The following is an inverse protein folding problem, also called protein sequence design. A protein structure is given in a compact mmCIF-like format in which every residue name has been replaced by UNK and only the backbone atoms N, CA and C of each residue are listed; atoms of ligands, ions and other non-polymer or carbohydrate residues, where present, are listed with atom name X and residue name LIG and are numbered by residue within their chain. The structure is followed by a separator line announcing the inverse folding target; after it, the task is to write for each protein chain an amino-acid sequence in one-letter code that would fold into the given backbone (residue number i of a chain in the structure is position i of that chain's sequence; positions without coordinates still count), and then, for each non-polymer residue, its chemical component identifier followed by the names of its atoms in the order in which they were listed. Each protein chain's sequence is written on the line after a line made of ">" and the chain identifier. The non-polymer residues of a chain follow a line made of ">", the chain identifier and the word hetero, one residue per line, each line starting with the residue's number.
data_IF_505429803927
#
_entry.id   IF_505429803927
#
_cell.length_a   1.000
_cell.length_b   1.000
_cell.length_c   1.000
_cell.angle_alpha   90.00
_cell.angle_beta   90.00
_cell.angle_gamma   90.00
#
_symmetry.space_group_name_H-M   'P 1'
#
loop_
_entity.id
_entity.type
_entity.pdbx_description
1 polymer ?
#
# COMPACT_ATOMS: atom_id res chain seq x y z
N UNK A 1 -82.04 15.60 -23.61
CA UNK A 1 -80.85 16.61 -24.79
C UNK A 1 -80.00 16.81 -23.88
N UNK A 2 -79.06 15.71 -24.04
CA UNK A 2 -77.70 16.26 -24.91
C UNK A 2 -77.21 17.30 -24.85
N UNK A 3 -75.62 16.99 -23.98
CA UNK A 3 -74.47 16.42 -24.42
C UNK A 3 -73.38 16.52 -23.26
N UNK A 4 -72.88 15.34 -22.80
CA UNK A 4 -71.22 15.18 -23.59
C UNK A 4 -70.27 15.95 -23.45
N UNK A 5 -69.07 15.93 -22.38
CA UNK A 5 -67.97 15.55 -22.50
C UNK A 5 -67.17 15.56 -20.85
N UNK A 6 -66.24 14.16 -21.19
CA UNK A 6 -65.52 13.72 -20.15
C UNK A 6 -64.31 14.67 -20.81
N UNK A 7 -63.65 15.09 -19.53
CA UNK A 7 -62.29 15.36 -19.35
C UNK A 7 -61.77 15.13 -18.05
N UNK A 8 -61.15 13.67 -18.47
CA UNK A 8 -59.76 12.89 -17.51
C UNK A 8 -58.68 14.29 -17.87
N UNK A 9 -58.06 15.00 -16.24
CA UNK A 9 -56.68 14.94 -16.34
C UNK A 9 -56.24 14.38 -15.22
N UNK A 10 -55.78 13.61 -14.73
CA UNK A 10 -54.39 13.30 -13.13
C UNK A 10 -53.80 14.76 -12.92
N UNK A 11 -54.08 14.91 -11.70
CA UNK A 11 -53.39 15.77 -11.32
C UNK A 11 -52.04 14.18 -10.21
N UNK A 12 -51.39 14.39 -10.90
CA UNK A 12 -49.69 13.33 -10.86
C UNK A 12 -49.25 14.09 -9.74
N UNK A 13 -49.53 13.59 -8.26
CA UNK A 13 -48.26 13.68 -7.21
C UNK A 13 -46.86 14.38 -8.33
N UNK A 14 -46.43 15.72 -8.12
CA UNK A 14 -45.26 16.31 -8.85
C UNK A 14 -44.71 16.15 -7.45
N UNK A 15 -44.00 14.87 -6.74
CA UNK A 15 -43.13 14.01 -5.62
C UNK A 15 -41.55 14.65 -6.38
N UNK A 16 -41.15 15.52 -6.31
CA UNK A 16 -39.91 15.78 -6.87
C UNK A 16 -39.09 14.22 -6.33
N UNK A 17 -39.10 13.34 -7.63
CA UNK A 17 -38.23 12.47 -7.33
C UNK A 17 -36.46 13.35 -7.79
N UNK A 18 -36.42 13.54 -6.37
CA UNK A 18 -34.60 14.10 -5.99
C UNK A 18 -34.48 12.67 -6.08
N UNK A 19 -33.82 12.19 -7.23
CA UNK A 19 -32.88 10.93 -7.32
C UNK A 19 -31.20 11.65 -5.84
N UNK A 20 -31.66 11.15 -5.46
CA UNK A 20 -30.49 10.74 -4.48
C UNK A 20 -29.51 9.97 -5.52
N UNK A 21 -28.78 9.93 -6.42
CA UNK A 21 -27.57 9.49 -7.14
C UNK A 21 -26.72 9.62 -6.13
N UNK A 22 -26.78 8.76 -4.75
CA UNK A 22 -25.23 8.39 -4.35
C UNK A 22 -24.62 7.70 -4.66
N UNK A 23 -23.33 9.10 -5.63
CA UNK A 23 -22.68 8.51 -6.53
C UNK A 23 -21.86 7.05 -5.43
N UNK A 24 -22.28 5.83 -5.96
CA UNK A 24 -21.53 4.77 -5.08
C UNK A 24 -20.07 4.61 -5.42
N UNK A 25 -19.36 5.55 -4.22
CA UNK A 25 -17.62 5.48 -4.91
C UNK A 25 -17.68 3.70 -3.99
N UNK A 26 -16.57 3.16 -4.95
CA UNK A 26 -15.92 1.83 -4.70
C UNK A 26 -14.73 1.68 -3.62
N UNK A 27 -14.54 1.01 -3.16
CA UNK A 27 -13.05 1.05 -2.24
C UNK A 27 -12.21 0.66 -3.54
N UNK A 28 -10.27 1.16 -3.08
CA UNK A 28 -9.64 0.63 -4.48
C UNK A 28 -8.46 -0.15 -3.95
N UNK A 29 -8.16 -1.02 -4.25
CA UNK A 29 -6.97 -2.04 -3.78
C UNK A 29 -5.98 -2.04 -4.92
N UNK A 30 -4.71 -1.45 -3.78
CA UNK A 30 -3.60 -1.52 -4.42
C UNK A 30 -2.74 -2.47 -4.19
N UNK A 31 -2.16 -3.40 -4.90
CA UNK A 31 -2.33 -4.66 -5.24
C UNK A 31 -0.51 -4.64 -5.28
N UNK A 32 0.04 -5.84 -4.30
CA UNK A 32 1.73 -6.22 -4.21
C UNK A 32 1.95 -7.28 -4.40
N UNK A 33 2.51 -7.66 -5.05
CA UNK A 33 3.52 -9.02 -5.63
C UNK A 33 3.96 -9.48 -4.06
N UNK A 34 4.63 -9.09 -3.04
CA UNK A 34 5.06 -9.51 -1.89
C UNK A 34 4.55 -9.34 -0.63
N UNK A 35 3.51 -8.29 -0.47
CA UNK A 35 2.60 -7.67 -0.02
C UNK A 35 0.86 -8.04 0.33
N UNK A 36 0.29 -7.97 1.39
CA UNK A 36 -1.03 -7.95 0.84
C UNK A 36 -1.22 -6.69 0.40
N UNK A 37 -2.42 -6.50 0.03
CA UNK A 37 -3.32 -5.53 -0.61
C UNK A 37 -3.64 -4.08 0.32
N UNK A 38 -3.03 -2.61 -0.03
CA UNK A 38 -3.77 -1.56 0.53
C UNK A 38 -4.79 -1.36 0.17
N UNK A 39 -6.39 -1.07 1.38
CA UNK A 39 -7.28 -0.53 0.29
C UNK A 39 -7.56 0.49 0.70
N UNK A 40 -7.81 1.62 -0.15
CA UNK A 40 -8.60 2.63 -0.34
C UNK A 40 -9.95 3.16 -0.01
N UNK A 41 -10.84 3.64 1.51
CA UNK A 41 -11.83 3.81 1.35
C UNK A 41 -12.82 4.62 1.26
N UNK A 42 -13.38 4.85 0.31
CA UNK A 42 -13.75 6.84 0.05
C UNK A 42 -14.78 7.34 1.06
N UNK A 43 -15.63 6.42 1.40
CA UNK A 43 -16.27 6.54 2.50
C UNK A 43 -15.58 7.32 3.71
N UNK A 44 -14.35 6.36 4.35
CA UNK A 44 -13.60 7.46 5.36
C UNK A 44 -13.02 9.24 4.58
N UNK A 45 -12.55 8.93 3.51
CA UNK A 45 -12.35 10.26 3.19
C UNK A 45 -13.10 10.99 2.38
N UNK A 46 -14.59 10.73 1.83
CA UNK A 46 -15.82 11.99 1.99
C UNK A 46 -16.37 12.10 2.96
N UNK A 47 -16.67 11.65 4.48
CA UNK A 47 -17.15 12.36 5.64
C UNK A 47 -16.22 13.60 5.69
N UNK A 48 -14.34 13.92 5.26
CA UNK A 48 -13.67 14.87 5.57
C UNK A 48 -13.59 15.74 4.37
N UNK A 49 -13.85 15.40 2.94
CA UNK A 49 -13.90 16.05 1.55
C UNK A 49 -14.63 15.44 1.05
N UNK A 50 -16.00 16.08 0.69
CA UNK A 50 -16.83 15.68 -0.21
C UNK A 50 -17.05 16.20 -1.58
N UNK A 51 -16.05 16.60 -1.85
CA UNK A 51 -15.34 16.83 -3.46
C UNK A 51 -14.36 16.33 -3.92
N UNK A 52 -14.90 15.42 -5.12
CA UNK A 52 -14.16 14.95 -5.76
C UNK A 52 -12.58 15.07 -6.27
N UNK A 53 -12.94 16.74 -6.77
CA UNK A 53 -11.52 17.54 -7.24
C UNK A 53 -10.58 17.25 -6.49
N UNK A 54 -10.72 17.38 -5.06
CA UNK A 54 -9.86 17.60 -4.53
C UNK A 54 -8.60 16.90 -4.88
N UNK A 55 -8.97 15.46 -5.03
CA UNK A 55 -8.21 14.52 -5.20
C UNK A 55 -7.79 13.63 -6.63
N UNK A 56 -9.07 14.14 -6.95
CA UNK A 56 -9.02 13.67 -8.85
C UNK A 56 -8.66 14.81 -9.48
N UNK A 57 -8.03 14.10 -11.01
CA UNK A 57 -7.17 14.88 -11.91
C UNK A 57 -5.81 15.78 -11.19
N UNK A 58 -6.05 16.69 -10.21
CA UNK A 58 -4.34 16.86 -9.53
C UNK A 58 -4.05 15.86 -9.11
N UNK A 59 -3.98 15.20 -7.81
CA UNK A 59 -3.33 14.00 -6.97
C UNK A 59 -3.59 12.10 -7.92
N UNK A 60 -4.41 12.49 -8.50
CA UNK A 60 -4.97 10.70 -8.71
C UNK A 60 -5.65 11.25 -10.07
N UNK A 61 -5.00 11.00 -11.03
CA UNK A 61 -5.24 10.80 -12.46
C UNK A 61 -6.08 9.32 -12.86
N UNK A 62 -7.28 9.65 -13.37
CA UNK A 62 -7.82 8.48 -13.23
C UNK A 62 -8.05 8.16 -15.03
N UNK A 63 -7.50 8.86 -15.94
CA UNK A 63 -7.10 8.66 -17.26
C UNK A 63 -5.85 7.98 -17.21
N UNK A 64 -4.84 7.79 -16.82
CA UNK A 64 -3.35 7.82 -16.52
C UNK A 64 -3.02 6.79 -14.93
N UNK A 65 -3.45 6.20 -14.80
CA UNK A 65 -3.41 5.86 -13.26
C UNK A 65 -1.95 5.42 -12.98
N UNK A 66 -1.06 5.73 -12.21
CA UNK A 66 0.29 5.55 -11.72
C UNK A 66 0.54 5.14 -9.91
N UNK A 67 0.97 4.03 -10.18
CA UNK A 67 1.96 3.34 -8.76
C UNK A 67 2.80 4.10 -8.56
N UNK A 68 2.88 4.66 -7.07
CA UNK A 68 4.01 4.96 -6.50
C UNK A 68 4.99 4.49 -5.08
N UNK A 69 5.72 4.92 -5.20
CA UNK A 69 6.85 4.11 -4.27
C UNK A 69 6.22 5.18 -2.59
N UNK A 70 6.58 4.38 -1.28
CA UNK A 70 6.88 5.35 -0.45
C UNK A 70 7.36 6.37 -0.13
N UNK A 71 8.57 6.62 -1.08
CA UNK A 71 9.61 7.97 -1.15
C UNK A 71 8.99 8.45 -1.63
N UNK A 72 8.80 8.18 -2.81
CA UNK A 72 7.43 9.49 -3.66
C UNK A 72 6.15 10.11 -2.81
N UNK A 73 5.38 9.00 -2.20
CA UNK A 73 5.07 9.69 -0.99
C UNK A 73 4.87 10.56 0.21
N UNK A 74 6.29 9.90 1.09
CA UNK A 74 6.99 11.33 1.61
C UNK A 74 7.11 12.59 0.71
N UNK A 75 7.13 12.53 -0.45
CA UNK A 75 8.01 14.10 -1.58
C UNK A 75 6.35 14.27 -1.84
N UNK A 76 5.40 14.42 -0.74
CA UNK A 76 3.93 14.65 -1.15
C UNK A 76 3.09 14.07 -2.59
N UNK A 77 3.72 12.96 -3.17
CA UNK A 77 2.89 12.51 -3.84
C UNK A 77 2.08 11.46 -3.79
N UNK A 78 0.93 11.33 -3.93
CA UNK A 78 -0.47 10.39 -4.00
C UNK A 78 -0.96 10.53 -2.72
N UNK A 79 -0.69 9.12 -1.75
CA UNK A 79 -1.25 9.60 -0.26
C UNK A 79 -0.82 10.43 0.45
N UNK A 80 0.48 10.94 0.51
CA UNK A 80 1.42 11.84 1.12
C UNK A 80 0.92 13.14 0.90
N UNK A 81 0.66 13.64 -0.33
CA UNK A 81 0.08 15.06 -0.58
C UNK A 81 -0.98 15.45 0.85
N UNK A 82 -1.73 14.38 1.13
CA UNK A 82 -2.62 14.81 2.75
C UNK A 82 -1.64 14.08 3.84
N UNK A 83 -1.27 13.02 3.83
CA UNK A 83 -0.93 11.90 4.85
C UNK A 83 0.57 12.15 5.19
N UNK A 84 0.93 13.60 5.42
CA UNK A 84 2.30 14.12 5.63
C UNK A 84 2.72 14.98 6.90
N UNK A 85 1.57 14.54 7.91
CA UNK A 85 1.81 14.93 9.36
C UNK A 85 0.74 15.93 9.76
N UNK A 86 0.47 17.01 8.81
CA UNK A 86 -0.19 18.50 8.97
C UNK A 86 -2.30 18.06 8.69
N UNK A 87 -2.25 17.35 7.59
CA UNK A 87 -3.89 17.43 7.34
C UNK A 87 -4.41 15.91 7.94
N UNK A 88 -3.38 15.19 7.84
CA UNK A 88 -3.73 13.85 8.14
C UNK A 88 -1.89 13.13 8.82
N UNK A 89 -2.22 12.34 9.41
CA UNK A 89 -1.41 11.30 10.02
C UNK A 89 -0.38 11.26 9.13
N UNK A 90 1.17 11.33 8.81
CA UNK A 90 1.99 10.95 8.11
C UNK A 90 2.47 9.48 7.77
N UNK A 91 3.06 9.24 5.98
CA UNK A 91 3.21 7.87 5.65
C UNK A 91 4.73 7.78 6.07
N UNK A 92 5.18 9.01 6.83
CA UNK A 92 6.74 8.39 7.22
C UNK A 92 6.96 7.69 8.61
N UNK A 93 6.04 7.88 9.20
CA UNK A 93 5.93 7.74 10.95
C UNK A 93 5.71 5.82 10.94
N UNK A 94 6.35 5.49 11.58
CA UNK A 94 6.44 3.84 11.74
C UNK A 94 5.56 3.37 12.03
N UNK A 95 5.00 4.10 13.15
CA UNK A 95 3.90 3.67 13.82
C UNK A 95 2.38 3.44 12.62
N UNK A 96 2.14 4.34 11.93
CA UNK A 96 1.30 4.52 10.97
C UNK A 96 1.22 4.00 9.62
N UNK A 97 2.68 2.94 9.37
CA UNK A 97 2.40 1.58 8.17
C UNK A 97 1.00 0.74 8.10
N UNK A 98 0.95 0.46 9.90
CA UNK A 98 -0.32 -0.70 9.91
C UNK A 98 -1.74 -0.17 9.30
N UNK A 99 -1.79 1.23 9.76
CA UNK A 99 -2.94 1.84 9.35
C UNK A 99 -3.34 1.87 7.96
N UNK A 100 -2.52 1.63 7.06
CA UNK A 100 -2.57 1.45 5.02
C UNK A 100 -2.47 0.02 5.12
N UNK A 101 -1.35 -0.80 5.23
CA UNK A 101 -0.37 -1.98 5.37
C UNK A 101 -0.98 -2.60 6.51
N UNK A 102 -2.76 -3.59 6.49
CA UNK A 102 -3.31 -4.01 7.62
C UNK A 102 -2.80 -5.74 7.50
N UNK A 103 -1.81 -6.24 6.80
CA UNK A 103 -1.18 -7.61 6.38
C UNK A 103 -0.32 -7.83 7.01
N UNK A 104 0.31 -8.54 7.47
CA UNK A 104 1.80 -9.15 7.46
C UNK A 104 2.31 -9.41 6.08
N UNK A 105 4.04 -8.75 6.20
CA UNK A 105 4.31 -8.87 5.32
C UNK A 105 5.08 -9.93 5.27
N UNK A 106 5.23 -11.06 3.72
CA UNK A 106 5.36 -12.32 3.60
C UNK A 106 6.77 -12.31 3.65
N UNK A 107 7.31 -13.79 3.96
CA UNK A 107 8.51 -14.12 3.93
C UNK A 107 9.18 -13.41 2.41
N UNK A 108 9.98 -13.55 2.28
CA UNK A 108 11.19 -13.76 0.90
C UNK A 108 11.86 -14.88 0.47
N UNK A 109 11.67 -15.55 -0.82
CA UNK A 109 12.25 -16.24 -1.16
C UNK A 109 13.33 -15.72 -2.14
N UNK A 110 14.60 -15.67 -2.09
CA UNK A 110 15.48 -15.82 -3.12
C UNK A 110 16.18 -16.86 -3.67
N UNK A 111 15.95 -17.00 -5.08
CA UNK A 111 16.51 -18.27 -5.59
C UNK A 111 18.02 -17.82 -5.68
N UNK A 112 19.31 -19.00 -5.62
CA UNK A 112 20.26 -18.45 -5.63
C UNK A 112 20.93 -19.57 -6.32
N UNK A 113 21.66 -19.13 -7.47
CA UNK A 113 22.49 -20.45 -8.52
C UNK A 113 23.36 -20.89 -6.90
N UNK A 114 23.94 -22.22 -7.41
CA UNK A 114 24.55 -23.02 -6.56
C UNK A 114 24.46 -23.08 -5.28
N UNK A 115 23.41 -22.87 -4.44
CA UNK A 115 22.62 -23.18 -2.98
C UNK A 115 21.58 -22.98 -3.40
N UNK A 116 20.56 -23.61 -2.12
CA UNK A 116 19.07 -23.77 -1.42
C UNK A 116 18.70 -22.25 -1.69
N UNK A 117 17.47 -22.35 -1.65
CA UNK A 117 16.99 -20.92 -1.77
C UNK A 117 17.20 -20.50 -0.60
N UNK A 118 17.60 -19.14 -0.24
CA UNK A 118 17.81 -17.60 0.92
C UNK A 118 16.37 -17.33 1.20
N UNK A 119 15.74 -17.50 2.36
CA UNK A 119 14.88 -17.04 2.84
C UNK A 119 15.06 -15.74 4.01
N UNK A 120 14.25 -15.07 3.32
CA UNK A 120 14.18 -13.58 4.98
C UNK A 120 12.84 -13.48 4.98
N UNK A 121 12.85 -13.89 6.66
CA UNK A 121 11.42 -13.93 7.06
C UNK A 121 11.10 -12.21 7.89
N UNK A 122 9.95 -11.69 7.60
CA UNK A 122 9.41 -10.51 7.99
C UNK A 122 9.25 -10.60 9.60
N UNK A 123 8.06 -11.44 9.50
CA UNK A 123 8.08 -12.14 11.09
C UNK A 123 8.75 -12.35 11.95
N UNK A 124 10.29 -12.48 11.69
CA UNK A 124 11.19 -12.37 13.00
C UNK A 124 11.50 -10.96 12.99
N UNK A 125 12.40 -10.08 11.88
CA UNK A 125 12.46 -9.35 11.65
C UNK A 125 12.30 -7.58 12.46
N UNK A 126 10.79 -7.88 12.42
CA UNK A 126 9.68 -7.23 12.81
C UNK A 126 9.50 -7.30 14.65
N UNK A 127 9.87 -8.77 14.56
CA UNK A 127 10.03 -8.91 16.33
C UNK A 127 11.04 -7.59 17.20
N UNK A 128 11.91 -7.42 16.30
CA UNK A 128 13.01 -6.68 16.69
C UNK A 128 14.03 -5.64 16.34
N UNK A 129 13.22 -5.05 15.02
CA UNK A 129 13.27 -3.84 14.68
C UNK A 129 11.82 -3.28 13.81
N UNK A 130 12.11 -1.93 13.60
CA UNK A 130 10.47 -1.07 12.90
C UNK A 130 10.79 -1.51 11.73
N UNK A 131 10.01 -0.54 10.66
CA UNK A 131 9.86 -0.35 9.56
C UNK A 131 10.74 0.08 8.86
N UNK A 132 11.07 1.19 9.12
CA UNK A 132 11.95 1.95 9.27
C UNK A 132 13.20 1.96 8.90
N UNK A 133 13.77 0.87 10.09
CA UNK A 133 15.06 0.84 10.52
C UNK A 133 15.65 0.14 8.86
N UNK A 134 14.66 -0.95 8.04
CA UNK A 134 15.18 -1.67 6.38
C UNK A 134 15.16 -0.31 5.41
N UNK A 135 13.44 -0.06 5.78
CA UNK A 135 12.91 0.36 4.07
C UNK A 135 13.16 2.11 4.84
N UNK A 136 13.11 2.91 3.66
CA UNK A 136 13.72 2.42 2.22
C UNK A 136 15.22 2.62 2.29
N UNK A 137 15.90 3.05 3.23
CA UNK A 137 17.08 3.11 3.47
C UNK A 137 18.39 1.66 2.99
N UNK A 138 18.04 0.80 3.58
CA UNK A 138 18.61 0.07 2.98
C UNK A 138 18.19 -1.24 2.11
N UNK A 139 16.48 -1.11 2.31
CA UNK A 139 15.87 -1.90 1.04
C UNK A 139 14.73 -1.11 0.51
N UNK A 140 14.21 -1.33 -0.28
CA UNK A 140 13.32 -1.02 -0.80
C UNK A 140 11.82 -1.80 -0.89
N UNK A 141 10.81 -1.11 -0.52
CA UNK A 141 9.09 -2.01 -0.65
C UNK A 141 8.87 -2.70 -1.65
N UNK A 142 9.77 -3.28 -2.51
CA UNK A 142 9.42 -4.21 -3.83
C UNK A 142 10.81 -4.83 -3.75
N UNK A 143 10.58 -6.42 -3.43
CA UNK A 143 11.52 -7.33 -3.70
C UNK A 143 12.39 -7.58 -5.09
N UNK A 144 13.44 -7.92 -5.22
CA UNK A 144 14.30 -7.73 -6.07
C UNK A 144 14.36 -6.81 -6.78
N UNK A 145 14.20 -5.45 -6.56
CA UNK A 145 14.21 -4.39 -7.40
C UNK A 145 15.78 -3.99 -7.51
N UNK A 146 16.38 -4.54 -6.17
CA UNK A 146 17.89 -4.45 -6.28
C UNK A 146 18.87 -5.92 -5.76
N UNK A 147 19.59 -6.68 -6.76
CA UNK A 147 20.16 -7.37 -6.32
C UNK A 147 21.65 -7.31 -5.71
N UNK A 148 22.18 -7.67 -4.80
CA UNK A 148 23.62 -7.38 -4.09
C UNK A 148 23.93 -8.73 -3.87
N UNK A 149 25.21 -8.64 -4.13
CA UNK A 149 26.20 -9.96 -3.26
C UNK A 149 26.41 -9.92 -2.14
N UNK A 150 26.37 -11.12 -1.72
CA UNK A 150 26.81 -11.61 -0.18
C UNK A 150 28.03 -10.58 0.61
N UNK A 151 27.67 -10.07 1.57
CA UNK A 151 28.74 -9.36 1.88
C UNK A 151 28.85 -7.93 1.78
N UNK A 152 28.27 -7.77 0.55
CA UNK A 152 28.53 -5.94 -0.26
C UNK A 152 27.18 -5.31 0.78
N UNK A 153 27.61 -3.89 1.44
CA UNK A 153 26.99 -3.37 1.67
C UNK A 153 25.97 -2.42 0.55
N UNK A 154 24.95 -2.26 0.26
CA UNK A 154 23.47 -2.07 1.04
C UNK A 154 23.00 -2.93 1.25
N UNK A 155 23.06 -4.56 1.67
CA UNK A 155 22.24 -5.87 2.21
C UNK A 155 21.70 -6.23 3.58
N UNK A 156 21.58 -7.90 3.71
CA UNK A 156 21.87 -7.96 5.11
C UNK A 156 23.07 -7.97 5.93
N UNK A 157 24.43 -7.79 4.81
CA UNK A 157 25.66 -7.41 5.70
C UNK A 157 25.61 -6.02 6.33
N UNK A 158 24.57 -5.58 5.91
CA UNK A 158 24.48 -3.96 7.12
C UNK A 158 24.07 -4.30 9.01
N UNK A 159 23.93 -5.91 8.63
CA UNK A 159 23.53 -5.83 10.69
C UNK A 159 24.12 -7.39 10.53
N UNK A 160 23.92 -8.49 9.45
CA UNK A 160 24.88 -9.53 9.63
C UNK A 160 26.06 -9.46 9.38
N UNK A 161 26.76 -8.45 10.21
CA UNK A 161 28.32 -8.53 10.29
C UNK A 161 29.40 -9.10 11.63
N UNK A 162 28.86 -9.44 12.24
CA UNK A 162 28.92 -10.19 13.45
C UNK A 162 29.17 -9.30 14.64
N UNK A 163 28.60 -7.91 14.30
CA UNK A 163 28.81 -6.83 15.30
C UNK A 163 27.36 -6.75 15.86
N UNK A 164 26.44 -6.23 14.31
CA UNK A 164 24.97 -6.61 14.74
C UNK A 164 24.29 -7.36 15.10
N UNK A 165 24.48 -8.48 14.14
CA UNK A 165 23.68 -9.59 13.99
C UNK A 165 25.09 -10.45 13.89
N UNK A 166 24.76 -11.84 14.08
CA UNK A 166 25.43 -12.96 13.27
C UNK A 166 26.11 -12.45 11.90
N UNK A 167 27.03 -13.10 11.78
CA UNK A 167 28.13 -13.16 10.46
C UNK A 167 27.26 -13.78 9.18
N UNK A 168 27.27 -13.12 7.62
CA UNK A 168 26.71 -13.91 6.88
C UNK A 168 27.92 -14.96 6.32
N UNK A 169 28.83 -15.40 7.26
CA UNK A 169 29.64 -16.73 6.53
C UNK A 169 28.75 -18.00 7.33
N UNK A 170 27.42 -17.63 7.68
CA UNK A 170 26.40 -18.71 8.83
C UNK A 170 25.31 -19.02 7.29
N UNK A 171 25.78 -19.76 6.23
CA UNK A 171 25.44 -20.09 5.37
C UNK A 171 24.40 -20.56 5.73
N UNK A 172 23.68 -21.40 6.27
CA UNK A 172 22.61 -22.69 6.78
C UNK A 172 21.75 -21.48 7.67
N UNK A 173 21.87 -20.31 8.07
CA UNK A 173 21.17 -19.54 8.77
C UNK A 173 20.20 -18.37 7.70
N UNK A 174 20.16 -18.63 6.42
CA UNK A 174 19.78 -18.10 5.50
C UNK A 174 19.40 -19.08 4.12
N UNK A 175 20.22 -19.90 3.93
CA UNK A 175 19.99 -21.05 3.12
C UNK A 175 19.49 -22.76 3.62
N UNK A 176 18.25 -22.45 4.39
CA UNK A 176 17.49 -23.94 4.49
C UNK A 176 17.64 -25.15 3.67
N UNK A 177 18.79 -26.06 4.73
CA UNK A 177 18.95 -27.26 4.04
C UNK A 177 20.01 -27.21 3.30
N UNK A 178 20.83 -25.97 3.27
CA UNK A 178 22.26 -26.03 3.08
C UNK A 178 23.67 -26.49 3.79
N UNK A 179 24.02 -27.56 2.63
CA UNK A 179 24.72 -28.24 3.49
C UNK A 179 26.45 -28.01 3.19
N UNK A 180 27.49 -26.98 3.77
CA UNK A 180 28.46 -26.38 3.66
C UNK A 180 29.28 -27.82 3.41
N UNK A 181 29.99 -27.71 2.05
CA UNK A 181 31.00 -29.12 1.64
C UNK A 181 31.96 -28.89 2.64
#
# INVERSE_FOLDING_TARGET
>A
MIRCTILTVLFALTTPFALLAKQETRDIQFRFKNADSVVFNHDVHLKKYNNCKICHDAIFDLKNPRHYTMDEMEKNRSCGACHAGVKAFSVAEDKNCVRCHKGIPRDIAYNVKGATDAVFSHTFHIGVYRCNDCHTKLFQFKAGAKRYTIGEKPCCGACHNGKVAFSSDSCQKCHPGYKQA
#
